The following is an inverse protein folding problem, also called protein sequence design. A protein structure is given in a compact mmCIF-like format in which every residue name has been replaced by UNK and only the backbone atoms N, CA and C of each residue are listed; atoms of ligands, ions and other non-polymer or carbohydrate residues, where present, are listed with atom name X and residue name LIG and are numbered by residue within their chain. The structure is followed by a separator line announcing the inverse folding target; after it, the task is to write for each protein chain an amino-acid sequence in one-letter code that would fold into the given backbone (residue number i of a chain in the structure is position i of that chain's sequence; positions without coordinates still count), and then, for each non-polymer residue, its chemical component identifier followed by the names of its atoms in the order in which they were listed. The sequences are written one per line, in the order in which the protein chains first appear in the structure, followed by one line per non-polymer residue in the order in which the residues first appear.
data_IF_354232499853
#
_entry.id   IF_354232499853
#
_cell.length_a   1.000
_cell.length_b   1.000
_cell.length_c   1.000
_cell.angle_alpha   90.00
_cell.angle_beta   90.00
_cell.angle_gamma   90.00
#
_symmetry.space_group_name_H-M   'P 1'
#
loop_
_entity.id
_entity.type
_entity.pdbx_description
1 polymer ?
#
# COMPACT_ATOMS: atom_id res chain seq x y z
N UNK A 1 -11.35 -3.65 23.67
CA UNK A 1 -12.13 -4.72 24.20
C UNK A 1 -13.53 -4.47 24.32
N UNK A 2 -14.20 -3.05 24.31
CA UNK A 2 -15.39 -2.91 24.39
C UNK A 2 -15.97 -2.49 23.25
N UNK A 3 -15.17 -2.80 22.24
CA UNK A 3 -15.82 -2.75 20.53
C UNK A 3 -15.32 -3.85 19.83
N UNK A 4 -16.38 -5.06 19.90
CA UNK A 4 -16.42 -6.39 19.31
C UNK A 4 -16.76 -6.59 18.05
N UNK A 5 -16.90 -5.32 17.01
CA UNK A 5 -17.15 -4.83 15.69
C UNK A 5 -15.66 -4.37 15.02
N UNK A 6 -15.08 -3.92 15.97
CA UNK A 6 -13.25 -4.15 15.44
C UNK A 6 -12.13 -5.15 15.37
N UNK A 7 -12.66 -5.86 13.66
CA UNK A 7 -11.88 -6.83 13.63
C UNK A 7 -10.41 -7.38 13.05
N UNK A 8 -9.79 -5.68 12.17
CA UNK A 8 -8.16 -4.62 11.85
C UNK A 8 -8.13 -3.92 13.09
N UNK A 9 -6.68 -4.30 13.58
CA UNK A 9 -6.63 -3.04 14.17
C UNK A 9 -5.06 -2.34 13.65
N UNK A 10 -4.87 -1.28 13.20
CA UNK A 10 -3.72 -0.47 12.67
C UNK A 10 -2.57 0.18 13.54
N UNK A 11 -1.50 0.22 13.49
CA UNK A 11 -0.49 0.32 14.06
C UNK A 11 0.36 1.89 13.64
N UNK A 12 -0.37 3.05 13.78
CA UNK A 12 0.08 3.99 13.27
C UNK A 12 0.46 5.74 13.89
N UNK A 13 0.39 6.64 13.68
CA UNK A 13 0.99 7.74 14.29
C UNK A 13 2.14 8.74 13.61
N UNK A 14 2.94 8.58 14.31
CA UNK A 14 4.22 8.19 14.57
C UNK A 14 4.47 7.54 13.84
N UNK A 15 5.68 7.25 13.09
CA UNK A 15 6.04 5.70 12.96
C UNK A 15 6.10 4.93 14.05
N UNK A 16 5.30 3.50 14.29
CA UNK A 16 5.97 2.84 14.84
C UNK A 16 6.71 2.20 15.27
N UNK A 17 7.92 1.66 13.96
CA UNK A 17 9.21 0.94 13.96
C UNK A 17 10.07 2.08 14.46
N UNK A 18 9.88 3.04 15.15
CA UNK A 18 10.78 4.52 16.12
C UNK A 18 10.75 3.68 16.94
N UNK A 19 9.45 2.98 17.55
CA UNK A 19 9.58 2.42 19.29
C UNK A 19 10.39 1.12 19.73
N UNK A 20 10.53 1.46 20.71
CA UNK A 20 11.78 0.46 21.03
C UNK A 20 11.17 -1.21 21.03
N UNK A 21 11.93 -2.37 20.67
CA UNK A 21 11.29 -3.83 20.87
C UNK A 21 10.24 -3.88 21.32
N UNK A 22 10.56 -3.84 23.23
CA UNK A 22 9.95 -3.73 24.35
C UNK A 22 8.55 -3.44 24.49
N UNK A 23 8.36 -1.84 23.92
CA UNK A 23 7.07 -1.40 23.72
C UNK A 23 6.15 -2.18 22.51
N UNK A 24 7.39 -2.24 21.30
CA UNK A 24 6.39 -3.26 20.43
C UNK A 24 5.94 -4.13 20.29
N UNK A 25 6.27 -5.02 21.83
CA UNK A 25 6.01 -6.31 22.53
C UNK A 25 5.02 -6.49 23.40
N UNK A 26 4.94 -5.16 24.43
CA UNK A 26 3.77 -4.88 25.17
C UNK A 26 2.48 -4.38 24.21
N UNK A 27 2.51 -3.97 23.04
CA UNK A 27 1.56 -3.65 21.78
C UNK A 27 0.95 -4.77 21.63
N UNK A 28 1.93 -5.70 20.91
CA UNK A 28 1.62 -7.13 20.38
C UNK A 28 0.65 -7.71 21.25
N UNK A 29 1.28 -7.93 22.76
CA UNK A 29 0.96 -8.82 23.77
C UNK A 29 -0.30 -8.38 24.07
N UNK A 30 -0.87 -7.24 24.26
CA UNK A 30 -1.82 -6.55 24.73
C UNK A 30 -3.24 -6.52 23.74
N UNK A 31 -2.63 -6.69 22.49
CA UNK A 31 -3.23 -7.05 20.61
C UNK A 31 -4.30 -8.77 21.01
N UNK A 32 -3.07 -8.70 21.45
CA UNK A 32 -3.18 -10.72 21.04
C UNK A 32 -4.30 -11.31 22.34
N UNK A 33 -4.40 -10.65 23.29
CA UNK A 33 -5.62 -10.57 24.90
C UNK A 33 -6.76 -9.92 24.02
N UNK A 34 -7.04 -9.74 22.65
CA UNK A 34 -8.07 -9.32 22.24
C UNK A 34 -8.87 -10.16 21.26
N UNK A 35 -9.71 -11.15 21.73
CA UNK A 35 -9.89 -12.29 21.27
C UNK A 35 -10.61 -12.03 19.42
N UNK A 36 -11.53 -10.84 19.55
CA UNK A 36 -12.17 -10.24 18.11
C UNK A 36 -11.29 -9.70 17.28
N UNK A 37 -10.14 -9.06 17.85
CA UNK A 37 -9.24 -8.61 17.03
C UNK A 37 -8.45 -9.64 16.19
N UNK A 38 -8.61 -9.91 14.69
CA UNK A 38 -7.96 -10.78 14.12
C UNK A 38 -6.83 -10.53 13.47
N UNK A 39 -6.54 -9.31 12.72
CA UNK A 39 -5.55 -8.75 11.87
C UNK A 39 -4.64 -7.70 12.72
N UNK A 40 -3.77 -7.31 12.44
CA UNK A 40 -2.96 -6.14 13.40
C UNK A 40 -2.03 -5.94 12.16
N UNK A 41 -2.12 -4.43 11.79
CA UNK A 41 -1.31 -4.08 10.51
C UNK A 41 -0.43 -2.85 11.06
N UNK A 42 0.77 -3.05 10.97
CA UNK A 42 2.15 -2.07 10.85
C UNK A 42 2.04 -0.84 9.74
N UNK A 43 2.15 0.64 9.92
CA UNK A 43 2.29 1.16 8.48
C UNK A 43 3.67 2.07 9.04
N UNK A 44 4.70 1.76 8.35
CA UNK A 44 6.31 2.29 8.33
C UNK A 44 6.85 2.54 7.06
N UNK A 45 7.41 3.72 7.64
CA UNK A 45 9.03 4.16 6.57
C UNK A 45 10.30 3.72 7.21
N UNK A 46 9.86 3.17 8.10
CA UNK A 46 11.66 2.99 8.91
C UNK A 46 12.26 2.08 7.78
N UNK A 47 11.96 0.61 7.07
CA UNK A 47 12.84 -0.12 6.31
C UNK A 47 13.35 0.67 5.02
N UNK A 48 12.68 1.81 4.56
CA UNK A 48 13.11 2.69 3.50
C UNK A 48 14.42 3.70 4.17
N UNK A 49 14.03 4.30 5.46
CA UNK A 49 14.52 5.28 5.69
C UNK A 49 15.39 5.31 6.81
N UNK A 50 15.39 4.05 7.70
CA UNK A 50 16.56 3.69 8.54
C UNK A 50 16.55 1.98 8.43
N UNK A 51 16.90 1.61 7.48
CA UNK A 51 16.93 0.36 7.77
C UNK A 51 17.56 -0.42 8.18
N UNK A 52 18.70 -0.08 9.20
CA UNK A 52 19.36 -0.54 9.97
C UNK A 52 18.31 -0.88 11.60
N UNK A 53 17.49 0.26 11.48
CA UNK A 53 16.54 -0.02 12.77
C UNK A 53 15.50 -1.46 12.65
N UNK A 54 15.09 -2.15 11.78
CA UNK A 54 14.61 -3.14 11.42
C UNK A 54 15.63 -4.77 11.50
N UNK A 55 15.66 -4.94 13.11
CA UNK A 55 16.53 -5.66 13.77
C UNK A 55 15.66 -7.01 14.35
N UNK A 56 16.06 -8.17 14.11
CA UNK A 56 15.53 -9.53 14.72
C UNK A 56 14.98 -9.38 16.11
N UNK A 57 15.29 -8.27 16.60
CA UNK A 57 14.32 -8.21 17.92
C UNK A 57 13.33 -7.38 17.41
N UNK A 58 13.12 -6.17 16.99
CA UNK A 58 11.76 -5.36 16.40
C UNK A 58 11.24 -6.43 15.69
N UNK A 59 11.41 -6.98 14.52
CA UNK A 59 10.71 -8.22 13.83
C UNK A 59 10.00 -9.40 14.70
N UNK A 60 10.35 -9.63 15.74
CA UNK A 60 10.38 -10.31 16.76
C UNK A 60 9.40 -9.89 17.82
N UNK A 61 9.10 -8.85 18.01
CA UNK A 61 8.38 -7.85 18.84
C UNK A 61 6.98 -7.35 18.60
N UNK A 62 7.07 -6.90 16.98
CA UNK A 62 5.29 -7.16 15.75
C UNK A 62 4.95 -8.09 15.51
N UNK A 63 5.42 -9.23 15.91
CA UNK A 63 4.65 -10.54 15.87
C UNK A 63 3.31 -10.52 16.89
N UNK A 64 2.23 -11.14 16.96
CA UNK A 64 1.26 -11.05 17.69
C UNK A 64 0.77 -12.42 17.47
N UNK A 65 1.02 -12.98 18.98
CA UNK A 65 0.34 -14.72 18.88
C UNK A 65 -1.33 -14.64 18.90
N UNK A 66 -1.39 -15.67 17.67
CA UNK A 66 -2.75 -16.01 17.02
C UNK A 66 -3.55 -15.04 16.39
N UNK A 67 -2.69 -13.68 15.87
CA UNK A 67 -3.40 -12.91 14.68
C UNK A 67 -2.65 -12.75 13.79
N UNK A 68 -3.32 -12.71 12.69
CA UNK A 68 -2.32 -12.16 11.16
C UNK A 68 -2.04 -10.28 11.25
N UNK A 69 -0.69 -10.74 11.05
CA UNK A 69 0.11 -9.79 11.23
C UNK A 69 0.46 -9.01 9.68
N UNK A 70 0.53 -8.04 9.07
CA UNK A 70 0.87 -7.35 7.93
C UNK A 70 2.04 -6.11 8.31
N UNK A 71 2.51 -5.86 7.37
CA UNK A 71 3.64 -4.51 7.41
C UNK A 71 3.21 -3.72 6.26
N UNK A 72 2.70 -2.81 5.94
CA UNK A 72 1.95 -1.71 5.03
C UNK A 72 3.28 -0.86 4.99
N UNK A 73 4.62 -0.87 3.69
CA UNK A 73 5.76 -0.16 3.50
C UNK A 73 5.00 1.16 2.88
N UNK A 74 5.35 2.39 3.75
CA UNK A 74 5.31 3.64 2.96
C UNK A 74 6.95 4.02 2.41
N UNK A 75 6.88 4.14 0.71
CA UNK A 75 7.48 4.45 -0.19
C UNK A 75 6.71 5.14 -1.25
N UNK A 76 7.49 5.79 -2.19
CA UNK A 76 7.28 6.34 -3.28
C UNK A 76 8.24 6.33 -4.66
N UNK A 77 9.16 6.22 -4.34
CA UNK A 77 10.13 6.14 -5.18
C UNK A 77 10.74 4.57 -5.19
N UNK A 78 10.99 4.41 -6.50
CA UNK A 78 12.31 2.78 -6.26
C UNK A 78 13.58 3.13 -5.75
N UNK A 79 14.08 4.67 -5.75
CA UNK A 79 15.42 4.79 -5.35
C UNK A 79 15.48 4.72 -3.51
N UNK A 80 14.12 4.48 -3.33
CA UNK A 80 14.15 4.53 -1.86
C UNK A 80 14.46 2.99 -1.37
N UNK A 81 14.23 1.45 -2.26
CA UNK A 81 14.22 0.54 -2.06
C UNK A 81 16.04 0.34 -2.09
N UNK A 82 17.39 0.68 -1.78
CA UNK A 82 17.84 0.63 -1.55
C UNK A 82 18.64 -0.83 -1.12
N UNK A 83 20.03 -1.27 -1.36
CA UNK A 83 20.17 -2.80 -0.91
C UNK A 83 19.86 -2.89 0.53
N UNK A 84 20.23 -2.26 1.70
CA UNK A 84 19.70 -1.90 2.75
C UNK A 84 18.36 -2.17 3.18
N UNK A 85 17.58 -1.18 2.42
CA UNK A 85 16.08 -1.66 2.61
C UNK A 85 15.58 -2.40 2.12
N UNK A 86 16.00 -3.33 1.19
CA UNK A 86 15.38 -4.51 0.46
C UNK A 86 15.97 -5.62 1.71
N UNK A 87 17.20 -5.10 2.44
CA UNK A 87 17.67 -6.92 3.36
C UNK A 87 16.53 -6.11 4.34
N UNK A 88 16.09 -5.19 5.03
CA UNK A 88 15.35 -4.70 6.02
C UNK A 88 14.12 -5.38 5.56
N UNK A 89 13.22 -5.51 4.70
CA UNK A 89 12.44 -5.71 4.04
C UNK A 89 12.33 -7.24 4.18
N UNK A 90 13.38 -8.07 3.76
CA UNK A 90 13.38 -9.23 2.96
C UNK A 90 13.70 -10.17 5.15
N UNK A 91 13.85 -9.38 5.90
CA UNK A 91 13.87 -10.00 7.19
C UNK A 91 12.62 -9.87 8.22
N UNK A 92 11.89 -8.73 7.99
CA UNK A 92 10.27 -9.14 7.94
C UNK A 92 9.27 -9.96 7.65
N UNK A 93 9.87 -10.44 6.20
CA UNK A 93 8.91 -11.08 5.13
C UNK A 93 9.44 -12.72 5.53
N UNK A 94 10.77 -12.90 5.68
CA UNK A 94 11.18 -14.27 5.88
C UNK A 94 11.04 -14.70 6.98
N UNK A 95 10.54 -13.94 8.47
CA UNK A 95 10.28 -13.99 9.46
C UNK A 95 8.44 -14.40 9.60
N UNK A 96 7.91 -14.33 8.31
CA UNK A 96 6.43 -15.09 7.82
C UNK A 96 5.45 -13.56 7.94
N UNK A 97 5.84 -12.52 7.90
CA UNK A 97 5.20 -11.28 8.03
C UNK A 97 5.04 -10.75 6.16
N UNK A 98 3.97 -10.84 5.75
CA UNK A 98 3.50 -10.46 4.86
C UNK A 98 3.25 -9.07 4.70
N UNK A 99 3.89 -8.14 3.59
CA UNK A 99 4.56 -6.93 3.05
C UNK A 99 3.51 -5.95 2.20
N UNK A 100 3.20 -5.49 2.54
CA UNK A 100 2.46 -4.40 1.28
C UNK A 100 2.91 -3.20 1.22
N UNK A 101 2.56 -2.77 0.12
CA UNK A 101 2.99 -0.99 -0.58
C UNK A 101 1.76 -0.11 0.08
N UNK A 102 2.14 1.26 0.48
CA UNK A 102 1.58 2.55 0.50
C UNK A 102 2.46 3.70 -0.03
N UNK A 103 1.99 3.88 -1.05
CA UNK A 103 2.25 4.95 -1.90
C UNK A 103 1.47 5.94 -2.25
N UNK A 104 1.98 7.18 -1.81
CA UNK A 104 1.22 8.29 -2.43
C UNK A 104 1.94 8.91 -3.74
N UNK A 105 0.68 9.47 -5.05
CA UNK A 105 1.06 9.57 -6.31
C UNK A 105 1.41 11.14 -5.77
N UNK A 106 2.71 12.08 -6.38
CA UNK A 106 3.39 13.09 -5.67
C UNK A 106 4.17 13.32 -7.46
N UNK A 107 3.49 14.82 -7.60
CA UNK A 107 3.73 15.60 -8.61
C UNK A 107 5.25 15.76 -8.63
N UNK A 108 5.73 15.66 -9.54
CA UNK A 108 7.47 16.08 -9.76
C UNK A 108 8.33 14.50 -8.95
N UNK A 109 7.43 13.70 -8.84
CA UNK A 109 8.28 12.52 -7.66
C UNK A 109 8.15 11.11 -8.51
N UNK A 110 6.98 11.02 -8.87
CA UNK A 110 6.24 9.32 -9.23
C UNK A 110 4.48 9.16 -9.84
N UNK A 111 4.35 10.73 -10.46
CA UNK A 111 3.60 10.71 -11.57
C UNK A 111 3.27 10.84 -13.01
N UNK A 112 4.67 10.12 -12.95
CA UNK A 112 4.69 9.52 -14.81
C UNK A 112 4.62 8.11 -14.44
N UNK A 113 4.51 6.92 -15.66
CA UNK A 113 3.91 5.62 -15.64
C UNK A 113 5.47 5.17 -15.64
N UNK A 114 6.24 5.73 -16.02
CA UNK A 114 7.34 4.94 -16.13
C UNK A 114 8.27 4.91 -14.85
N UNK A 115 8.45 5.95 -13.78
CA UNK A 115 9.24 6.15 -12.70
C UNK A 115 7.95 4.96 -11.59
N UNK A 116 6.48 5.65 -11.71
CA UNK A 116 5.63 4.75 -10.84
C UNK A 116 5.48 3.60 -11.60
N UNK A 117 5.76 2.70 -12.76
CA UNK A 117 5.86 1.39 -12.80
C UNK A 117 7.37 1.00 -12.37
N UNK A 118 8.33 1.25 -12.38
CA UNK A 118 9.64 0.47 -12.06
C UNK A 118 9.27 0.82 -10.65
N UNK A 119 8.59 1.95 -9.87
CA UNK A 119 8.78 1.83 -8.11
C UNK A 119 7.88 0.39 -7.72
N UNK A 120 6.59 -0.26 -8.59
CA UNK A 120 5.52 -1.24 -8.13
C UNK A 120 6.81 -2.64 -8.72
N UNK A 121 7.61 -2.48 -10.12
CA UNK A 121 8.20 -3.96 -10.33
C UNK A 121 9.24 -3.93 -8.91
N UNK A 122 9.80 -2.76 -8.22
CA UNK A 122 10.11 -2.69 -7.43
C UNK A 122 10.13 -3.55 -6.15
N UNK A 123 8.88 -3.44 -5.67
CA UNK A 123 8.18 -4.28 -4.83
C UNK A 123 7.87 -5.27 -5.04
N UNK A 124 7.16 -5.80 -6.22
CA UNK A 124 7.19 -7.23 -6.43
C UNK A 124 8.12 -8.16 -6.51
N UNK A 125 9.56 -7.56 -6.99
CA UNK A 125 10.91 -7.91 -6.80
C UNK A 125 11.39 -8.45 -5.34
N UNK A 126 10.64 -7.40 -4.47
CA UNK A 126 10.95 -7.69 -3.00
C UNK A 126 9.86 -8.53 -2.09
N UNK A 127 9.10 -9.15 -2.87
CA UNK A 127 7.76 -9.67 -1.98
C UNK A 127 7.34 -9.09 -1.96
N UNK A 128 7.11 -7.59 -1.87
CA UNK A 128 6.25 -6.43 -1.12
C UNK A 128 4.98 -6.16 -2.26
N UNK A 129 3.61 -6.86 -1.79
CA UNK A 129 2.00 -6.81 -2.85
C UNK A 129 2.22 -5.09 -3.27
N UNK A 130 1.83 -4.69 -4.14
CA UNK A 130 1.51 -3.35 -4.24
C UNK A 130 0.26 -3.36 -3.83
N UNK A 131 -0.60 -2.28 -2.74
CA UNK A 131 -1.90 -2.16 -2.24
C UNK A 131 -2.44 -1.19 -2.59
N UNK A 132 -1.87 0.30 -2.08
CA UNK A 132 -2.54 1.38 -2.13
C UNK A 132 -1.82 2.22 -3.10
N UNK A 133 -2.58 3.20 -3.70
CA UNK A 133 -2.08 4.41 -4.30
C UNK A 133 -2.68 5.38 -4.01
N UNK A 134 -2.22 6.32 -3.34
CA UNK A 134 -3.51 7.18 -2.17
C UNK A 134 -2.96 8.45 -3.38
N UNK A 135 -4.23 9.15 -3.47
CA UNK A 135 -4.53 10.34 -4.46
C UNK A 135 -3.61 11.13 -3.21
N UNK A 136 -3.15 12.19 -3.39
CA UNK A 136 -2.90 13.22 -2.02
C UNK A 136 -3.68 14.01 -1.55
N UNK A 137 -4.04 14.28 -0.24
CA UNK A 137 -4.90 14.37 0.52
C UNK A 137 -4.50 16.17 0.53
N UNK A 138 -5.63 16.79 1.16
CA UNK A 138 -5.82 17.72 1.21
C UNK A 138 -4.80 19.00 2.17
N UNK A 139 -3.72 17.91 3.17
CA UNK A 139 -3.21 18.66 3.55
C UNK A 139 -2.35 19.91 3.52
N UNK A 140 -2.63 20.85 4.44
CA UNK A 140 -1.73 22.58 4.52
C UNK A 140 0.05 21.96 3.60
N UNK A 141 0.13 22.85 3.29
CA UNK A 141 1.99 22.97 2.57
C UNK A 141 1.74 21.87 1.71
N UNK A 142 0.86 20.83 1.53
CA UNK A 142 1.31 20.00 0.18
C UNK A 142 0.58 20.18 -1.39
N UNK A 143 -0.34 21.40 -1.22
CA UNK A 143 -0.41 21.68 -2.71
C UNK A 143 0.63 21.85 -4.11
N UNK A 144 1.97 21.93 -3.94
CA UNK A 144 2.66 22.13 -5.11
C UNK A 144 2.80 20.53 -5.30
N UNK A 145 2.40 19.52 -4.63
CA UNK A 145 2.72 18.31 -4.59
C UNK A 145 1.71 17.36 -5.13
N UNK A 146 0.83 17.93 -5.55
CA UNK A 146 -0.61 16.97 -5.51
C UNK A 146 -1.14 17.34 -7.02
N UNK A 147 -1.67 15.80 -7.31
CA UNK A 147 -2.05 15.79 -8.89
C UNK A 147 -3.37 15.79 -8.48
N UNK A 148 -4.01 15.89 -9.89
CA UNK A 148 -5.91 16.08 -10.27
C UNK A 148 -5.70 14.41 -10.23
N UNK A 149 -7.03 14.58 -9.89
CA UNK A 149 -7.86 12.81 -10.30
C UNK A 149 -7.22 11.96 -11.62
N UNK A 150 -7.56 13.07 -12.64
CA UNK A 150 -6.86 12.53 -14.32
C UNK A 150 -6.24 12.35 -14.52
N UNK A 151 -5.11 13.29 -13.92
CA UNK A 151 -3.49 12.70 -13.66
C UNK A 151 -3.38 11.35 -13.35
N UNK A 152 -3.98 10.98 -12.05
CA UNK A 152 -3.83 9.60 -11.40
C UNK A 152 -4.44 8.43 -12.19
N UNK A 153 -5.84 8.94 -12.65
CA UNK A 153 -6.37 7.93 -13.74
C UNK A 153 -5.31 8.08 -15.01
N UNK A 154 -4.65 8.78 -15.71
CA UNK A 154 -3.94 8.73 -16.44
C UNK A 154 -2.83 7.68 -16.69
N UNK A 155 -2.27 7.82 -15.46
CA UNK A 155 -0.89 7.22 -15.01
C UNK A 155 -1.60 5.91 -14.69
N UNK A 156 -2.24 5.17 -14.12
CA UNK A 156 -2.90 3.86 -13.52
C UNK A 156 -3.55 3.47 -14.74
N UNK A 157 -4.01 4.06 -15.64
CA UNK A 157 -4.72 3.67 -17.43
C UNK A 157 -3.08 2.81 -17.94
N UNK A 158 -2.01 3.69 -18.21
CA UNK A 158 -0.76 3.76 -18.92
C UNK A 158 0.17 2.61 -18.19
N UNK A 159 -0.44 1.87 -16.74
CA UNK A 159 0.08 0.94 -16.06
C UNK A 159 -0.43 -0.78 -17.05
N UNK A 160 -1.96 -0.36 -16.55
CA UNK A 160 -2.95 -1.46 -17.28
C UNK A 160 -2.41 -2.09 -18.35
N UNK A 161 -1.94 -3.01 -18.90
CA UNK A 161 -1.77 -4.06 -19.63
C UNK A 161 -0.48 -4.11 -20.01
N UNK A 162 0.30 -2.99 -19.39
CA UNK A 162 1.73 -3.50 -19.67
C UNK A 162 2.73 -4.01 -18.64
N UNK A 163 1.97 -4.00 -17.29
CA UNK A 163 2.20 -4.31 -16.03
C UNK A 163 1.25 -5.55 -15.58
N UNK A 164 2.37 -6.55 -15.11
CA UNK A 164 2.08 -7.70 -14.58
C UNK A 164 0.77 -7.30 -13.33
N UNK A 165 -0.59 -8.18 -13.52
CA UNK A 165 -1.16 -7.86 -12.13
C UNK A 165 -0.95 -7.57 -10.97
N UNK A 166 0.66 -7.77 -10.65
CA UNK A 166 0.88 -7.85 -9.01
C UNK A 166 1.41 -6.57 -8.89
N UNK A 167 1.72 -5.71 -10.11
CA UNK A 167 2.42 -4.42 -9.74
C UNK A 167 0.87 -3.74 -10.21
N UNK A 168 -0.33 -3.90 -9.74
CA UNK A 168 -1.22 -3.03 -10.11
C UNK A 168 -1.66 -2.59 -8.43
N UNK A 169 -1.52 -1.70 -7.87
CA UNK A 169 -2.08 -0.65 -6.70
C UNK A 169 -3.57 -0.72 -7.17
N UNK A 170 -3.92 -0.74 -5.84
CA UNK A 170 -5.53 0.01 -6.03
C UNK A 170 -5.48 1.85 -5.48
N UNK A 171 -5.28 2.44 -6.73
CA UNK A 171 -5.67 4.09 -6.43
C UNK A 171 -6.99 4.64 -5.76
N UNK A 172 -6.60 4.94 -4.92
CA UNK A 172 -7.87 5.34 -3.54
C UNK A 172 -7.49 6.84 -3.16
N UNK A 173 -8.90 7.72 -2.80
CA UNK A 173 -9.13 9.13 -2.32
C UNK A 173 -9.89 8.49 -1.26
N UNK A 174 -8.71 9.09 0.31
CA UNK A 174 -9.56 9.31 1.08
C UNK A 174 -10.30 10.76 1.30
N UNK A 175 -11.95 10.09 1.37
CA UNK A 175 -12.66 11.65 1.31
C UNK A 175 -12.73 12.75 3.01
N UNK A 176 -12.47 13.91 1.94
CA UNK A 176 -11.62 14.68 3.28
C UNK A 176 -13.49 14.71 4.48
N UNK A 177 -13.39 14.87 5.50
CA UNK A 177 -13.98 14.77 6.68
C UNK A 177 -14.42 13.61 7.33
N UNK A 178 -13.62 12.67 6.91
CA UNK A 178 -13.59 11.17 7.80
C UNK A 178 -14.95 10.13 6.89
N UNK A 179 -15.52 10.63 5.58
CA UNK A 179 -16.37 10.52 4.90
C UNK A 179 -15.84 8.82 4.22
N UNK A 180 -14.40 8.42 4.55
CA UNK A 180 -13.85 7.31 4.14
C UNK A 180 -13.17 7.04 2.56
N UNK A 181 -12.53 5.81 2.27
CA UNK A 181 -11.79 5.61 1.13
C UNK A 181 -12.20 5.31 -0.16
N UNK A 182 -12.44 5.87 -1.14
CA UNK A 182 -12.88 5.30 -1.98
C UNK A 182 -11.99 4.80 -3.06
N UNK A 183 -12.02 4.14 -4.05
CA UNK A 183 -11.18 3.77 -5.51
C UNK A 183 -11.56 4.85 -6.64
N UNK A 184 -10.83 5.43 -6.52
CA UNK A 184 -10.61 6.48 -7.69
C UNK A 184 -10.34 6.11 -9.30
N UNK A 185 -9.37 5.13 -9.61
CA UNK A 185 -8.46 4.30 -10.77
C UNK A 185 -9.66 4.85 -11.73
N UNK A 186 -9.20 4.44 -13.21
CA UNK A 186 -9.80 4.33 -14.47
C UNK A 186 -10.94 3.58 -14.13
N UNK A 187 -12.05 3.77 -14.68
CA UNK A 187 -13.41 2.98 -15.24
C UNK A 187 -13.17 2.56 -16.79
N UNK A 188 -13.38 1.52 -17.01
CA UNK A 188 -13.17 0.45 -18.18
C UNK A 188 -14.53 -0.16 -18.35
N UNK A 189 -15.79 0.19 -17.72
CA UNK A 189 -16.92 -0.45 -18.00
C UNK A 189 -18.24 0.75 -18.39
N UNK A 190 -18.84 0.09 -19.18
CA UNK A 190 -19.66 0.73 -19.81
C UNK A 190 -21.02 0.81 -19.63
N UNK A 191 -22.20 0.30 -19.95
CA UNK A 191 -23.61 0.02 -19.49
C UNK A 191 -23.36 -1.38 -20.60
N UNK A 192 -22.93 -1.41 -21.76
CA UNK A 192 -22.98 -2.36 -23.09
C UNK A 192 -21.82 -2.64 -23.73
N UNK A 193 -20.33 -1.66 -22.83
CA UNK A 193 -18.72 -2.13 -23.79
C UNK A 193 -17.62 -2.30 -22.45
N UNK A 194 -16.86 -2.46 -22.61
CA UNK A 194 -15.44 -2.54 -21.86
C UNK A 194 -14.56 -1.98 -23.11
N UNK A 195 -13.59 -1.11 -22.23
CA UNK A 195 -12.67 -0.67 -22.70
C UNK A 195 -11.20 -1.43 -22.66
N UNK A 196 -10.37 -1.38 -23.93
CA UNK A 196 -8.99 -2.38 -23.53
C UNK A 196 -8.53 -1.33 -23.06
N UNK A 197 -6.81 -1.89 -22.79
CA UNK A 197 -5.82 -1.28 -21.67
C UNK A 197 -5.39 -0.11 -22.54
N UNK A 198 -5.44 -0.48 -23.89
CA UNK A 198 -5.24 0.72 -25.18
C UNK A 198 -6.49 1.38 -25.41
N UNK A 199 -7.12 1.59 -24.63
CA UNK A 199 -8.42 2.53 -24.97
C UNK A 199 -9.09 2.01 -26.23
N UNK A 200 -9.18 1.19 -26.68
CA UNK A 200 -10.25 0.46 -27.92
C UNK A 200 -11.15 -0.41 -26.80
N UNK A 201 -12.56 0.26 -27.38
CA UNK A 201 -14.32 -0.54 -27.06
C UNK A 201 -15.18 -1.35 -27.77
N UNK A 202 -14.79 -2.54 -26.99
CA UNK A 202 -15.36 -3.52 -27.45
C UNK A 202 -17.18 -3.91 -26.50
N UNK A 203 -17.92 -4.40 -27.45
CA UNK A 203 -18.99 -4.55 -26.84
C UNK A 203 -18.70 -6.14 -26.06
N UNK A 204 -20.16 -5.96 -24.81
CA UNK A 204 -19.69 -6.98 -23.60
C UNK A 204 -21.23 -6.73 -23.35
N UNK A 205 -21.84 -7.77 -23.20
CA UNK A 205 -21.65 -9.07 -23.78
C UNK A 205 -21.47 -9.56 -25.30
N UNK A 206 -20.22 -9.77 -25.71
CA UNK A 206 -20.38 -9.81 -27.12
C UNK A 206 -21.57 -10.24 -27.57
N UNK A 207 -22.16 -9.88 -29.03
CA UNK A 207 -23.34 -10.56 -29.66
C UNK A 207 -22.77 -11.92 -29.74
N UNK A 208 -24.01 -13.07 -29.81
CA UNK A 208 -23.84 -13.95 -30.17
C UNK A 208 -23.63 -14.99 -31.09
N UNK A 209 -22.92 -15.21 -31.46
CA UNK A 209 -22.24 -15.77 -32.93
C UNK A 209 -23.19 -17.13 -33.61
N UNK A 210 -24.68 -16.71 -33.89
CA UNK A 210 -25.44 -17.87 -34.46
C UNK A 210 -24.83 -18.57 -35.23
#
# INVERSE_FOLDING_TARGET
AERPEIWEVIVTGGDPFVLSPRRLADISTRLAAIEHVKVVRYHTRVPVVDPGAVTHELVTAITCEGKAVYVALHANHSRELTPAARAACARIIDAGLPMLSQTVLLKGVNDDPETLGALMRSFVENRIRPYYLHQGDLAPGTSHQRTSIAEGRAVMRALRGRLSGLCQPTCVLDIPGGHGKVPVGPNYVGETSVEDPNGVSHAYPPKRQD
#
